data_IF_509982533816
#
_entry.id   IF_509982533816
#
_cell.length_a   1.000
_cell.length_b   1.000
_cell.length_c   1.000
_cell.angle_alpha   90.00
_cell.angle_beta   90.00
_cell.angle_gamma   90.00
#
_symmetry.space_group_name_H-M   'P 1'
#
loop_
_entity.id
_entity.type
_entity.pdbx_description
1 polymer ?
#
# COMPACT_ATOMS: atom_id res chain seq x y z
N UNK A 1 6.27 1.16 -14.42
CA UNK A 1 6.12 0.24 -13.45
C UNK A 1 7.22 0.54 -12.26
N UNK A 2 6.42 0.38 -11.22
CA UNK A 2 7.00 1.25 -9.45
C UNK A 2 8.21 -0.16 -9.01
N UNK A 3 9.12 0.46 -8.94
CA UNK A 3 10.22 0.10 -8.47
C UNK A 3 9.79 -0.36 -7.01
N UNK A 4 11.07 -1.13 -5.97
CA UNK A 4 10.92 -1.55 -4.74
C UNK A 4 11.15 -0.23 -3.90
N UNK A 5 11.85 0.39 -4.33
CA UNK A 5 12.06 1.87 -3.65
C UNK A 5 11.31 2.96 -3.56
N UNK A 6 10.41 2.93 -4.93
CA UNK A 6 9.32 3.94 -5.21
C UNK A 6 7.91 3.19 -3.98
N UNK A 7 8.09 2.02 -4.04
CA UNK A 7 6.90 1.25 -2.98
C UNK A 7 7.26 1.46 -1.66
N UNK A 8 8.15 1.33 -1.29
CA UNK A 8 8.86 2.01 -0.33
C UNK A 8 8.65 2.86 0.33
N UNK A 9 8.74 3.89 -0.21
CA UNK A 9 8.89 5.43 -0.07
C UNK A 9 7.27 5.70 0.02
N UNK A 10 6.97 4.89 -0.75
CA UNK A 10 5.26 4.63 -0.86
C UNK A 10 4.60 4.65 0.79
N UNK A 11 5.16 3.36 0.77
CA UNK A 11 4.71 3.08 2.64
C UNK A 11 5.03 4.39 3.45
N UNK A 12 6.49 4.83 3.21
CA UNK A 12 7.08 5.50 4.46
C UNK A 12 6.51 7.16 4.34
N UNK A 13 5.79 7.08 3.45
CA UNK A 13 5.35 8.69 2.69
C UNK A 13 3.75 8.37 3.59
N UNK A 14 3.06 7.42 3.11
CA UNK A 14 1.06 7.26 3.58
C UNK A 14 1.28 6.19 4.70
N UNK A 15 2.25 5.85 5.24
CA UNK A 15 1.96 5.28 6.55
C UNK A 15 0.82 5.31 7.39
N UNK A 16 0.93 7.20 7.87
CA UNK A 16 -0.37 7.70 8.89
C UNK A 16 -1.02 7.65 8.08
N UNK A 17 -1.37 7.71 6.93
CA UNK A 17 -2.95 7.89 5.89
C UNK A 17 -3.34 6.59 6.47
N UNK A 18 -2.50 5.26 5.81
CA UNK A 18 -3.24 4.06 5.69
C UNK A 18 -3.26 3.50 7.10
N UNK A 19 -2.69 3.72 8.60
CA UNK A 19 -2.58 3.73 10.17
C UNK A 19 -4.61 4.31 10.45
N UNK A 20 -4.49 5.56 9.98
CA UNK A 20 -5.83 6.34 10.25
C UNK A 20 -6.87 5.51 9.16
N UNK A 21 -6.90 5.17 8.33
CA UNK A 21 -7.75 4.48 7.55
C UNK A 21 -8.09 3.16 7.98
N UNK A 22 -7.60 2.60 9.37
CA UNK A 22 -7.78 1.20 10.09
C UNK A 22 -6.88 0.43 9.48
N UNK A 23 -5.58 0.15 8.86
CA UNK A 23 -4.68 -0.52 8.22
C UNK A 23 -3.36 -0.96 9.57
N UNK A 24 -3.93 -2.17 10.24
CA UNK A 24 -2.91 -2.67 11.39
C UNK A 24 -1.50 -2.96 10.70
N UNK A 25 -0.93 -3.55 9.78
CA UNK A 25 -0.16 -3.60 9.18
C UNK A 25 -0.12 -3.02 7.68
N UNK A 26 1.10 -2.89 7.04
CA UNK A 26 1.36 -2.18 5.53
C UNK A 26 2.49 -3.24 5.35
N UNK A 27 2.67 -3.48 4.04
CA UNK A 27 4.18 -4.36 3.46
C UNK A 27 3.69 -4.03 1.82
N UNK A 28 5.41 -3.80 1.64
CA UNK A 28 5.72 -3.62 -0.12
C UNK A 28 6.13 -5.01 -0.67
N UNK A 29 4.97 -5.37 -1.24
CA UNK A 29 5.26 -6.69 -2.21
C UNK A 29 4.93 -6.50 -4.01
N UNK A 30 5.31 -7.64 -4.72
CA UNK A 30 4.83 -7.38 -6.41
C UNK A 30 3.49 -7.59 -6.47
N UNK A 31 2.65 -6.89 -6.73
CA UNK A 31 1.15 -6.78 -7.50
C UNK A 31 1.17 -6.52 -8.78
N UNK A 32 -0.32 -6.91 -9.15
CA UNK A 32 -0.74 -7.68 -10.43
C UNK A 32 -1.09 -6.75 -11.22
N UNK A 33 -0.84 -5.37 -11.91
CA UNK A 33 -1.63 -4.53 -12.28
C UNK A 33 -1.61 -4.49 -13.74
N UNK A 34 -3.06 -4.99 -14.22
CA UNK A 34 -3.34 -4.57 -16.18
C UNK A 34 -2.27 -5.70 -16.52
N UNK A 35 -1.94 -7.32 -15.78
CA UNK A 35 -1.40 -8.26 -16.32
C UNK A 35 0.01 -8.44 -16.25
N UNK A 36 0.77 -7.00 -15.78
CA UNK A 36 1.80 -6.86 -15.21
C UNK A 36 2.42 -7.09 -13.36
N UNK A 37 3.47 -7.74 -13.55
CA UNK A 37 4.08 -7.62 -12.42
C UNK A 37 4.68 -6.23 -11.83
N UNK A 38 4.58 -5.47 -10.72
CA UNK A 38 5.02 -4.46 -10.52
C UNK A 38 5.54 -4.57 -9.00
N UNK A 39 5.91 -3.50 -8.34
CA UNK A 39 6.16 -3.24 -7.13
C UNK A 39 4.67 -2.23 -6.50
N UNK A 40 4.30 -2.60 -4.95
CA UNK A 40 2.93 -1.61 -4.64
C UNK A 40 3.08 -1.76 -3.47
N UNK A 41 2.08 -1.15 -2.43
CA UNK A 41 1.71 -1.14 -1.20
C UNK A 41 0.60 -1.81 -0.55
N UNK A 42 0.99 -3.12 -0.04
CA UNK A 42 -0.23 -3.84 0.25
C UNK A 42 -0.65 -3.78 1.94
N UNK A 43 -1.84 -2.75 1.76
CA UNK A 43 -2.28 -2.38 3.06
C UNK A 43 -3.13 -3.34 3.78
N UNK A 44 -3.10 -4.08 5.08
CA UNK A 44 -3.77 -5.18 6.03
C UNK A 44 -4.45 -4.37 7.09
N UNK A 45 -5.89 -4.70 6.30
CA UNK A 45 -7.04 -4.76 7.44
C UNK A 45 -7.47 -5.66 8.59
N UNK A 46 -7.89 -5.53 9.15
CA UNK A 46 -8.43 -6.57 10.37
C UNK A 46 -9.93 -7.08 9.92
N UNK A 47 -10.31 -5.43 9.27
CA UNK A 47 -12.09 -6.35 8.13
C UNK A 47 -11.89 -5.36 7.54
N UNK A 48 -12.85 -5.26 6.34
CA UNK A 48 -12.80 -4.51 5.18
C UNK A 48 -13.41 -2.83 5.86
N UNK A 49 -12.20 -1.93 5.11
CA UNK A 49 -11.95 -0.81 5.94
C UNK A 49 -13.81 0.15 5.53
N UNK A 50 -13.85 0.82 5.72
CA UNK A 50 -15.16 1.59 6.18
C UNK A 50 -15.45 2.69 5.48
N UNK A 51 -13.90 3.09 4.89
CA UNK A 51 -13.53 4.39 4.43
C UNK A 51 -13.10 4.20 3.26
N UNK A 52 -13.10 4.55 1.92
CA UNK A 52 -12.83 4.39 0.47
C UNK A 52 -11.28 4.47 0.34
N UNK A 53 -10.85 4.12 -0.24
CA UNK A 53 -9.05 3.67 0.14
C UNK A 53 -8.84 3.84 -1.35
N UNK A 54 -7.95 4.68 -1.69
CA UNK A 54 -7.11 4.71 -2.97
C UNK A 54 -6.98 3.03 -3.63
N UNK A 55 -7.15 3.06 -5.18
CA UNK A 55 -6.02 2.14 -5.31
C UNK A 55 -4.94 2.65 -5.80
N UNK A 56 -4.47 3.45 -5.91
CA UNK A 56 -2.90 4.16 -5.89
C UNK A 56 -2.50 4.93 -4.84
N UNK A 57 -1.46 5.31 -4.72
CA UNK A 57 -0.75 6.03 -3.80
C UNK A 57 0.20 7.16 -5.11
N UNK A 58 0.03 8.25 -4.25
CA UNK A 58 0.83 9.40 -5.49
C UNK A 58 2.09 9.75 -4.47
N UNK A 59 3.11 9.59 -4.96
CA UNK A 59 4.78 9.56 -4.14
C UNK A 59 5.26 10.96 -5.44
N UNK A 60 5.91 11.81 -4.46
CA UNK A 60 6.83 12.67 -4.43
C UNK A 60 8.39 12.01 -4.90
N UNK A 61 8.81 11.62 -6.13
CA UNK A 61 10.65 11.30 -6.46
C UNK A 61 11.04 12.12 -6.99
N UNK A 62 12.13 13.23 -6.38
CA UNK A 62 12.33 13.90 -6.97
C UNK A 62 11.88 14.88 -7.39
N UNK A 63 11.05 15.23 -7.19
CA UNK A 63 9.99 16.48 -7.81
C UNK A 63 9.28 15.93 -8.95
N UNK A 64 9.37 14.50 -9.43
CA UNK A 64 8.31 13.57 -10.33
C UNK A 64 7.25 12.90 -9.13
N UNK A 65 5.62 13.95 -9.98
CA UNK A 65 4.95 12.52 -9.15
C UNK A 65 4.63 11.12 -9.94
N UNK A 66 4.79 10.08 -9.12
CA UNK A 66 4.63 8.64 -9.57
C UNK A 66 3.36 7.82 -8.75
N UNK A 67 2.71 7.44 -9.66
CA UNK A 67 1.70 6.53 -8.86
C UNK A 67 2.16 4.60 -8.83
N UNK A 68 2.02 4.91 -7.24
CA UNK A 68 2.51 3.49 -6.84
C UNK A 68 0.90 3.08 -6.85
N UNK A 69 0.57 1.99 -7.09
CA UNK A 69 -0.78 0.73 -6.83
C UNK A 69 -0.67 0.37 -5.72
N UNK A 70 -1.80 0.22 -5.18
CA UNK A 70 -2.02 0.47 -3.85
C UNK A 70 -2.90 -1.06 -3.75
N UNK A 71 -2.83 -1.87 -3.06
CA UNK A 71 -3.87 -3.26 -2.77
C UNK A 71 -4.17 -3.42 -1.37
N UNK A 72 -5.33 -3.15 -0.89
CA UNK A 72 -5.92 -3.76 0.42
C UNK A 72 -5.86 -5.11 0.40
N UNK A 73 -5.73 -5.75 1.44
CA UNK A 73 -5.93 -6.87 2.06
C UNK A 73 -6.35 -7.12 3.19
N UNK A 74 -7.37 -8.54 3.47
CA UNK A 74 -7.80 -8.49 4.86
C UNK A 74 -6.97 -9.60 5.14
N UNK A 75 -6.35 -9.26 6.02
CA UNK A 75 -5.43 -10.04 7.07
C UNK A 75 -5.85 -10.15 8.78
N UNK A 76 -6.15 -11.32 9.11
CA UNK A 76 -6.49 -11.30 10.71
C UNK A 76 -5.36 -11.01 11.21
N UNK A 77 -5.49 -10.46 12.38
CA UNK A 77 -4.25 -10.08 13.32
C UNK A 77 -3.94 -11.55 13.64
N UNK A 78 -2.68 -11.97 13.38
CA UNK A 78 -2.36 -13.28 14.08
C UNK A 78 -1.97 -13.23 15.54
N UNK A 79 -2.78 -13.63 16.42
CA UNK A 79 -2.79 -13.72 17.87
C UNK A 79 -1.11 -14.75 18.18
N UNK A 80 -0.31 -13.62 18.42
CA UNK A 80 0.56 -14.33 18.76
C UNK A 80 0.51 -14.63 20.03
N UNK A 81 -0.15 -16.25 20.51
CA UNK A 81 -0.05 -16.89 21.37
C UNK A 81 1.24 -17.21 22.21
#
# INVERSE_FOLDING_TARGET
>A
MATEAEAHQAREQHSDFLKDSGAHAIAVDKIKRGGKNTFGVIAYYEKQPDAPIPDTLEIDDDGNKRSVPLETAIAPRATLE
#
